data_IF_491522967003
#
_entry.id   IF_491522967003
#
_cell.length_a   1.000
_cell.length_b   1.000
_cell.length_c   1.000
_cell.angle_alpha   90.00
_cell.angle_beta   90.00
_cell.angle_gamma   90.00
#
_symmetry.space_group_name_H-M   'P 1'
#
loop_
_entity.id
_entity.type
_entity.pdbx_description
1 polymer ?
#
# COMPACT_ATOMS: atom_id res chain seq x y z
N UNK A 1 51.69 15.72 30.47
CA UNK A 1 51.25 14.88 29.27
C UNK A 1 49.77 13.80 29.03
N UNK A 2 50.11 13.48 30.67
CA UNK A 2 48.67 12.71 30.95
C UNK A 2 46.94 13.40 31.10
N UNK A 3 46.96 14.66 31.16
CA UNK A 3 46.03 15.59 31.63
C UNK A 3 45.35 15.22 29.92
N UNK A 4 45.88 15.53 28.97
CA UNK A 4 45.31 15.71 27.54
C UNK A 4 45.35 14.49 27.46
N UNK A 5 45.39 13.55 27.04
CA UNK A 5 44.82 12.37 26.54
C UNK A 5 43.23 11.58 27.66
N UNK A 6 43.63 12.11 28.62
CA UNK A 6 42.18 12.12 29.82
C UNK A 6 41.08 13.11 29.25
N UNK A 7 41.37 14.45 28.99
CA UNK A 7 40.26 15.33 28.12
C UNK A 7 39.67 14.72 26.88
N UNK A 8 40.70 14.70 25.94
CA UNK A 8 40.07 14.21 24.80
C UNK A 8 39.11 12.35 25.03
N UNK A 9 39.58 11.81 25.59
CA UNK A 9 38.62 10.75 25.85
C UNK A 9 37.63 11.21 26.27
N UNK A 10 37.43 12.28 27.59
CA UNK A 10 35.79 12.02 27.87
C UNK A 10 35.48 12.88 26.80
N UNK A 11 35.79 13.88 25.94
CA UNK A 11 35.02 14.84 24.76
C UNK A 11 34.28 14.03 24.06
N UNK A 12 35.36 12.99 23.23
CA UNK A 12 35.08 11.85 22.47
C UNK A 12 34.64 11.07 23.15
N UNK A 13 34.45 10.83 24.49
CA UNK A 13 33.44 10.11 24.98
C UNK A 13 31.97 10.53 25.06
N UNK A 14 32.18 12.21 25.68
CA UNK A 14 30.45 12.32 25.67
C UNK A 14 29.87 13.17 23.95
N UNK A 15 30.76 12.94 23.25
CA UNK A 15 30.26 13.26 21.70
C UNK A 15 29.49 12.10 21.26
N UNK A 16 29.99 10.86 21.31
CA UNK A 16 29.79 9.56 21.26
C UNK A 16 28.55 9.35 21.96
N UNK A 17 28.21 9.32 23.56
CA UNK A 17 27.01 9.55 24.52
C UNK A 17 25.93 10.29 23.92
N UNK A 18 26.34 11.33 23.97
CA UNK A 18 25.18 12.78 23.72
C UNK A 18 25.10 13.01 21.93
N UNK A 19 26.44 12.68 21.56
CA UNK A 19 25.95 13.41 20.25
C UNK A 19 25.35 12.19 18.94
N UNK A 20 25.65 10.98 19.32
CA UNK A 20 25.03 9.79 18.25
C UNK A 20 23.54 9.82 18.92
N UNK A 21 22.92 9.76 20.18
CA UNK A 21 21.66 9.50 20.24
C UNK A 21 20.40 10.46 19.71
N UNK A 22 21.13 11.88 19.70
CA UNK A 22 20.77 13.17 19.03
C UNK A 22 20.78 12.68 17.36
N UNK A 23 21.56 12.33 17.04
CA UNK A 23 21.88 12.50 15.80
C UNK A 23 21.05 10.89 15.26
N UNK A 24 20.88 10.02 15.81
CA UNK A 24 20.04 8.57 15.61
C UNK A 24 18.37 8.80 15.59
N UNK A 25 17.98 9.96 16.61
CA UNK A 25 16.77 10.46 17.13
C UNK A 25 16.05 11.21 15.35
N UNK A 26 17.08 11.53 15.05
CA UNK A 26 17.06 13.11 13.75
C UNK A 26 16.96 12.49 12.55
N UNK A 27 17.75 11.21 12.08
CA UNK A 27 18.30 10.24 11.31
C UNK A 27 16.98 9.27 11.44
N UNK A 28 16.34 8.47 12.45
CA UNK A 28 15.69 7.69 12.52
C UNK A 28 14.18 7.83 13.10
N UNK A 29 14.15 9.45 13.07
CA UNK A 29 12.54 9.93 13.78
C UNK A 29 11.25 9.99 12.73
N UNK A 30 9.69 9.28 13.38
CA UNK A 30 8.98 9.50 12.70
C UNK A 30 8.57 11.20 12.03
N UNK A 31 8.84 10.93 10.91
CA UNK A 31 7.93 12.43 9.86
C UNK A 31 6.19 12.16 10.61
N UNK A 32 5.28 12.86 10.62
CA UNK A 32 3.57 12.90 10.99
C UNK A 32 3.47 14.49 9.87
N UNK A 33 2.61 13.99 9.27
CA UNK A 33 2.28 15.04 8.46
C UNK A 33 0.74 14.87 7.86
N UNK A 34 0.19 15.65 7.43
CA UNK A 34 -1.65 15.55 7.18
C UNK A 34 -1.70 16.59 5.04
N UNK A 35 -2.45 15.53 4.83
CA UNK A 35 -2.06 16.35 3.31
C UNK A 35 -3.47 16.18 3.15
N UNK A 36 -4.24 17.02 2.02
CA UNK A 36 -5.55 17.13 1.51
C UNK A 36 -5.37 16.74 -0.01
N UNK A 37 -6.11 15.85 -0.02
CA UNK A 37 -6.03 15.18 -1.98
C UNK A 37 -7.41 15.75 -2.32
N UNK A 38 -7.73 16.78 -2.99
CA UNK A 38 -9.19 16.95 -4.15
C UNK A 38 -9.55 15.92 -4.78
N UNK A 39 -11.13 15.10 -4.08
CA UNK A 39 -11.54 14.25 -5.13
C UNK A 39 -12.06 14.54 -6.33
N UNK A 40 -11.90 13.93 -7.60
CA UNK A 40 -12.87 13.96 -8.88
C UNK A 40 -14.21 13.47 -8.63
N UNK A 41 -14.72 12.51 -7.82
CA UNK A 41 -16.08 12.69 -7.61
C UNK A 41 -16.42 13.68 -6.15
N UNK A 42 -15.74 14.97 -6.09
CA UNK A 42 -16.20 15.84 -5.52
C UNK A 42 -15.79 15.64 -4.05
N UNK A 43 -15.89 16.54 -2.97
CA UNK A 43 -14.86 16.64 -1.64
C UNK A 43 -13.08 16.26 -1.37
N UNK A 44 -12.93 16.35 -0.47
CA UNK A 44 -11.87 16.06 -0.39
C UNK A 44 -11.26 14.89 0.84
N UNK A 45 -10.02 14.12 0.22
CA UNK A 45 -9.63 13.09 1.00
C UNK A 45 -8.31 13.33 1.95
N UNK A 46 -8.56 13.64 3.19
CA UNK A 46 -7.73 14.25 4.14
C UNK A 46 -6.81 12.48 4.66
N UNK A 47 -5.33 13.16 4.65
CA UNK A 47 -4.53 11.80 4.69
C UNK A 47 -3.82 12.14 5.75
N UNK A 48 -3.77 11.73 7.03
CA UNK A 48 -2.68 11.56 7.85
C UNK A 48 -1.73 10.87 7.84
N UNK A 49 -0.93 11.20 7.85
CA UNK A 49 0.77 10.03 7.35
C UNK A 49 1.62 10.25 8.47
N UNK A 50 2.14 8.89 8.75
CA UNK A 50 3.63 8.74 9.41
C UNK A 50 4.75 8.32 8.44
N UNK A 51 5.57 8.66 8.33
CA UNK A 51 6.77 8.10 7.34
C UNK A 51 7.83 7.66 9.03
N UNK A 52 8.06 6.58 8.68
CA UNK A 52 9.02 5.76 9.72
C UNK A 52 10.37 5.39 9.05
N UNK A 53 11.49 5.35 9.40
CA UNK A 53 12.65 4.95 9.17
C UNK A 53 13.70 3.95 10.27
N UNK A 54 14.19 2.87 9.58
CA UNK A 54 14.93 2.38 10.86
C UNK A 54 16.47 1.86 9.74
N UNK A 55 17.19 1.26 10.43
CA UNK A 55 18.35 0.92 9.56
C UNK A 55 18.21 -0.39 8.75
N UNK A 56 16.72 -1.23 8.86
CA UNK A 56 16.36 -2.40 7.96
C UNK A 56 15.37 -1.69 6.51
N UNK A 57 14.47 -0.93 6.86
CA UNK A 57 13.60 -0.39 6.28
C UNK A 57 12.76 1.18 6.48
N UNK A 58 12.17 1.43 5.53
CA UNK A 58 11.22 2.57 5.55
C UNK A 58 9.78 2.42 5.15
N UNK A 59 8.94 2.63 6.14
CA UNK A 59 7.19 2.78 5.40
C UNK A 59 7.06 4.24 6.25
N UNK A 60 5.26 4.18 5.26
CA UNK A 60 4.39 5.27 5.61
C UNK A 60 3.10 4.48 6.12
N UNK A 61 2.69 4.85 6.89
CA UNK A 61 1.14 4.47 7.25
C UNK A 61 0.22 5.79 7.15
N UNK A 62 -1.21 5.37 6.70
CA UNK A 62 -1.78 6.75 6.18
C UNK A 62 -2.51 6.12 6.54
N UNK A 63 -4.08 7.50 7.27
CA UNK A 63 -5.16 7.48 7.39
C UNK A 63 -5.91 8.05 6.91
N UNK A 64 -6.91 7.81 6.02
CA UNK A 64 -7.66 8.12 5.43
C UNK A 64 -9.42 8.39 5.94
N UNK A 65 -9.78 9.53 5.58
CA UNK A 65 -10.87 10.39 6.07
C UNK A 65 -11.74 11.29 4.81
N UNK A 66 -12.71 10.53 4.38
CA UNK A 66 -13.18 11.51 3.40
C UNK A 66 -13.90 12.47 4.00
N UNK A 67 -14.11 13.21 3.26
CA UNK A 67 -15.19 14.89 3.55
C UNK A 67 -15.88 14.70 2.29
N UNK A 68 -16.75 14.68 2.24
CA UNK A 68 -17.84 14.82 1.25
C UNK A 68 -18.10 16.45 1.26
N UNK A 69 -18.46 17.26 0.27
CA UNK A 69 -19.35 18.51 0.13
C UNK A 69 -20.42 18.54 0.89
N UNK A 70 -20.30 18.93 2.44
CA UNK A 70 -21.18 19.69 3.20
C UNK A 70 -22.16 18.95 3.38
N UNK A 71 -21.18 17.09 3.69
CA UNK A 71 -21.36 16.41 4.51
C UNK A 71 -20.77 16.12 5.32
N UNK A 72 -21.07 15.35 6.64
CA UNK A 72 -19.95 15.14 7.90
C UNK A 72 -18.62 13.88 7.71
N UNK A 73 -17.71 14.49 7.68
CA UNK A 73 -16.56 13.62 7.36
C UNK A 73 -17.12 12.00 7.43
N UNK A 74 -16.06 11.16 6.61
CA UNK A 74 -15.86 9.57 7.09
C UNK A 74 -14.91 8.84 6.97
N UNK A 75 -14.52 8.43 7.98
CA UNK A 75 -13.17 7.50 8.32
C UNK A 75 -13.18 6.50 7.15
N UNK A 76 -12.33 6.38 6.45
CA UNK A 76 -11.94 4.86 5.43
C UNK A 76 -11.51 4.23 5.77
N UNK A 77 -10.52 3.76 6.72
CA UNK A 77 -9.28 2.98 6.92
C UNK A 77 -7.84 3.56 6.92
N UNK A 78 -7.08 2.65 6.55
CA UNK A 78 -5.64 2.90 6.51
C UNK A 78 -5.22 2.04 5.52
N UNK A 79 -4.00 2.65 5.23
CA UNK A 79 -2.94 2.06 4.04
C UNK A 79 -1.43 1.78 4.72
N UNK A 80 -0.96 1.33 3.98
CA UNK A 80 0.69 0.88 5.09
C UNK A 80 1.58 0.47 3.19
N UNK A 81 2.41 1.31 3.41
CA UNK A 81 3.49 1.23 2.39
C UNK A 81 4.92 0.78 2.49
N UNK A 82 5.10 -0.26 2.75
CA UNK A 82 6.53 -0.75 2.98
C UNK A 82 7.38 -0.96 1.94
N UNK A 83 8.51 -0.10 1.93
CA UNK A 83 9.35 0.16 0.63
C UNK A 83 8.97 0.76 -0.70
N UNK A 84 7.89 1.23 -0.14
CA UNK A 84 7.47 1.89 -1.79
C UNK A 84 7.28 3.31 -0.91
N UNK A 85 6.94 4.62 -2.00
CA UNK A 85 7.21 5.77 -1.83
C UNK A 85 5.39 5.62 -1.80
N UNK A 86 4.63 6.37 -0.90
CA UNK A 86 3.23 6.67 -1.31
C UNK A 86 2.77 7.77 -1.95
N UNK A 87 2.20 7.78 -3.24
CA UNK A 87 2.16 8.60 -4.28
C UNK A 87 1.48 10.34 -4.12
N UNK A 88 0.78 9.88 -2.91
CA UNK A 88 0.04 11.06 -2.44
C UNK A 88 -1.34 11.72 -3.81
N UNK A 89 -1.44 10.94 -4.46
CA UNK A 89 -2.80 11.46 -5.17
C UNK A 89 -3.87 10.27 -5.17
N UNK A 90 -3.90 9.83 -4.73
CA UNK A 90 -4.82 8.28 -4.33
C UNK A 90 -6.03 9.02 -4.81
N UNK A 91 -7.13 8.76 -5.13
CA UNK A 91 -8.40 8.98 -5.88
C UNK A 91 -9.51 7.92 -5.31
N UNK A 92 -10.56 8.40 -4.80
CA UNK A 92 -12.31 7.42 -4.61
C UNK A 92 -11.97 7.25 -5.86
N UNK A 93 -12.69 5.76 -6.23
CA UNK A 93 -13.82 5.83 -7.27
C UNK A 93 -14.99 5.54 -7.24
N UNK A 94 -15.90 6.19 -7.92
CA UNK A 94 -17.03 6.04 -7.18
C UNK A 94 -17.75 4.39 -8.31
N UNK A 95 -18.46 3.89 -8.07
CA UNK A 95 -18.89 2.76 -8.81
C UNK A 95 -20.59 2.80 -7.90
N UNK A 96 -21.37 2.91 -8.43
CA UNK A 96 -22.68 2.57 -7.90
C UNK A 96 -22.70 3.80 -7.00
N UNK A 97 -23.34 2.95 -6.00
CA UNK A 97 -23.45 3.70 -4.84
C UNK A 97 -22.46 3.02 -3.92
N UNK A 98 -21.47 2.29 -4.85
CA UNK A 98 -20.16 2.47 -3.78
C UNK A 98 -18.66 3.30 -3.49
N UNK A 99 -17.97 3.23 -2.99
CA UNK A 99 -16.80 4.18 -3.17
C UNK A 99 -15.53 3.20 -2.94
N UNK A 100 -14.79 3.31 -3.49
CA UNK A 100 -13.13 2.40 -3.47
C UNK A 100 -12.04 3.00 -3.28
N UNK A 101 -11.24 2.75 -2.71
CA UNK A 101 -10.01 3.82 -2.55
C UNK A 101 -9.15 2.27 -2.54
N UNK A 102 -7.66 2.31 -3.52
CA UNK A 102 -6.80 1.08 -3.72
C UNK A 102 -5.44 1.88 -3.09
N UNK A 103 -4.86 1.35 -2.05
CA UNK A 103 -4.06 1.95 -1.27
C UNK A 103 -3.27 0.55 -0.99
N UNK A 104 -1.96 1.09 -0.28
CA UNK A 104 -1.24 0.18 0.29
C UNK A 104 -1.42 -0.92 1.25
N UNK A 105 -1.58 -2.00 1.21
CA UNK A 105 -1.52 -3.35 2.11
C UNK A 105 -0.84 -3.73 2.75
N UNK A 106 0.58 -3.07 2.99
CA UNK A 106 1.72 -3.14 3.48
C UNK A 106 2.36 -4.17 3.36
N UNK A 107 3.46 -5.29 3.53
CA UNK A 107 4.13 -5.86 3.25
C UNK A 107 3.43 -7.22 2.57
N UNK A 108 1.95 -7.40 2.66
CA UNK A 108 1.01 -8.49 1.45
C UNK A 108 0.59 -7.91 0.19
N UNK A 109 0.40 -6.77 -0.11
CA UNK A 109 0.35 -6.06 -1.69
C UNK A 109 -0.45 -4.86 -1.34
N UNK A 110 -1.14 -5.03 -2.26
CA UNK A 110 -1.84 -3.83 -1.97
C UNK A 110 -3.50 -4.04 -1.54
N UNK A 111 -4.40 -2.85 -1.03
CA UNK A 111 -5.21 -3.21 -0.48
C UNK A 111 -6.54 -2.07 -1.04
N UNK A 112 -7.40 -2.94 -1.27
CA UNK A 112 -8.97 -2.09 -1.29
C UNK A 112 -9.59 -1.46 -0.20
N UNK A 113 -10.12 -0.67 -0.27
CA UNK A 113 -11.28 0.19 0.84
C UNK A 113 -11.98 0.52 0.41
N UNK A 114 -13.43 -0.68 0.55
CA UNK A 114 -14.48 -0.54 -0.24
C UNK A 114 -16.01 -0.65 0.98
N UNK A 115 -16.53 1.28 0.52
CA UNK A 115 -17.98 1.26 1.25
C UNK A 115 -18.73 2.53 0.97
N UNK A 116 -19.64 2.97 1.76
CA UNK A 116 -20.29 3.77 1.80
C UNK A 116 -20.59 4.73 2.41
N UNK A 117 -20.23 6.02 2.49
CA UNK A 117 -20.70 7.01 3.66
C UNK A 117 -21.56 6.86 4.60
N UNK A 118 -22.31 5.49 4.71
CA UNK A 118 -23.28 5.12 5.58
C UNK A 118 -22.59 4.56 6.47
N UNK A 119 -21.33 3.26 6.24
CA UNK A 119 -20.87 2.54 6.93
C UNK A 119 -19.93 3.10 7.88
N UNK A 120 -20.32 2.37 8.90
CA UNK A 120 -19.22 2.32 10.32
C UNK A 120 -18.21 1.86 9.92
N UNK A 121 -17.95 0.81 9.22
CA UNK A 121 -16.80 0.16 8.92
C UNK A 121 -16.83 -0.49 6.92
N UNK A 122 -15.80 0.46 6.39
CA UNK A 122 -15.55 -0.28 5.47
C UNK A 122 -14.64 -1.54 4.93
N UNK A 123 -15.19 -2.05 3.88
CA UNK A 123 -14.90 -3.51 3.50
C UNK A 123 -13.16 -3.19 3.28
N UNK A 124 -12.54 -4.18 3.77
CA UNK A 124 -10.51 -3.94 3.36
C UNK A 124 -11.01 -5.48 2.89
N UNK A 125 -10.16 -5.42 1.33
CA UNK A 125 -9.56 -6.56 0.87
C UNK A 125 -7.94 -6.52 0.80
N UNK A 126 -7.46 -7.52 1.19
CA UNK A 126 -5.81 -7.45 0.64
C UNK A 126 -5.70 -8.07 -0.22
N UNK A 127 -5.20 -7.53 -1.68
CA UNK A 127 -4.89 -8.59 -2.77
C UNK A 127 -3.34 -8.74 -2.45
N UNK A 128 -3.27 -9.92 -2.03
CA UNK A 128 -1.82 -10.53 -1.71
C UNK A 128 -1.64 -12.21 -2.49
N UNK A 129 0.02 -12.42 -2.50
CA UNK A 129 -0.08 -13.86 -3.25
C UNK A 129 -0.93 -14.84 -2.56
N UNK A 130 -1.22 -15.06 -1.20
CA UNK A 130 -1.88 -15.92 -0.62
C UNK A 130 -3.37 -16.10 -1.35
N UNK A 131 -4.20 -15.25 -1.02
CA UNK A 131 -5.73 -14.82 -1.73
C UNK A 131 -5.40 -15.52 -3.19
N UNK A 132 -4.30 -14.54 -4.14
CA UNK A 132 -4.34 -15.28 -5.49
C UNK A 132 -4.41 -16.64 -5.79
N UNK A 133 -3.41 -17.14 -5.19
CA UNK A 133 -2.91 -18.54 -4.99
C UNK A 133 -4.09 -19.56 -4.33
N UNK A 134 -4.66 -18.98 -3.62
CA UNK A 134 -6.04 -19.54 -3.11
C UNK A 134 -7.22 -19.36 -3.81
N UNK A 135 -7.20 -19.15 -4.88
CA UNK A 135 -7.95 -18.38 -5.85
C UNK A 135 -8.57 -20.36 -7.61
N UNK A 136 -9.44 -20.07 -7.20
CA UNK A 136 -9.78 -21.36 -8.11
C UNK A 136 -9.62 -20.66 -9.47
N UNK A 137 -9.96 -19.92 -10.37
CA UNK A 137 -9.11 -19.68 -11.01
C UNK A 137 -7.37 -19.29 -11.82
N UNK A 138 -6.78 -19.35 -10.65
CA UNK A 138 -5.28 -19.48 -10.40
C UNK A 138 -5.10 -20.96 -10.69
N UNK A 139 -5.67 -21.41 -9.92
CA UNK A 139 -5.51 -22.95 -10.11
C UNK A 139 -6.25 -23.07 -11.32
N UNK A 140 -7.10 -23.02 -11.71
CA UNK A 140 -7.16 -23.31 -13.49
C UNK A 140 -6.56 -23.44 -14.70
N UNK A 141 -6.02 -21.95 -13.97
CA UNK A 141 -4.84 -21.22 -14.91
C UNK A 141 -3.38 -22.39 -15.13
N UNK A 142 -3.41 -23.24 -14.49
CA UNK A 142 -1.54 -24.04 -13.44
C UNK A 142 -1.04 -23.36 -14.07
N UNK A 143 -0.13 -22.43 -13.20
CA UNK A 143 0.69 -20.97 -13.39
C UNK A 143 2.01 -21.80 -12.55
N UNK A 144 2.82 -22.06 -12.29
CA UNK A 144 3.82 -22.66 -11.39
C UNK A 144 4.51 -21.43 -11.12
N UNK A 145 4.13 -21.22 -9.93
CA UNK A 145 4.98 -19.81 -8.69
C UNK A 145 4.87 -20.76 -7.61
N UNK A 146 6.19 -20.52 -7.20
CA UNK A 146 6.69 -20.82 -5.78
C UNK A 146 6.16 -19.61 -4.33
N UNK A 147 5.95 -19.86 -3.64
CA UNK A 147 5.22 -19.31 -2.41
C UNK A 147 5.83 -18.61 -1.44
N UNK A 148 7.17 -19.55 -1.05
CA UNK A 148 8.12 -19.84 0.23
C UNK A 148 8.74 -18.29 0.26
N UNK A 149 9.15 -17.48 -0.77
CA UNK A 149 10.55 -16.39 -0.59
C UNK A 149 9.58 -15.31 -1.40
N UNK A 150 9.92 -14.29 -1.23
CA UNK A 150 10.25 -12.65 -1.63
C UNK A 150 10.97 -12.85 -2.80
N UNK A 151 11.00 -12.73 -3.88
CA UNK A 151 10.25 -11.14 -3.96
C UNK A 151 9.13 -11.47 -4.93
N UNK A 152 7.56 -10.99 -4.20
CA UNK A 152 6.47 -10.89 -5.04
C UNK A 152 6.03 -9.42 -5.13
N UNK A 153 5.21 -9.03 -6.27
CA UNK A 153 4.86 -7.93 -5.85
C UNK A 153 2.88 -7.27 -6.68
N UNK A 154 2.41 -7.03 -5.99
CA UNK A 154 0.75 -6.85 -6.73
C UNK A 154 0.86 -5.62 -6.78
N UNK A 155 0.31 -5.15 -8.01
CA UNK A 155 0.38 -3.98 -8.43
C UNK A 155 -1.39 -3.34 -8.80
N UNK A 156 -1.89 -2.48 -8.83
CA UNK A 156 -3.25 -2.31 -8.93
C UNK A 156 -3.07 -1.16 -10.13
N UNK A 157 -3.03 -1.74 -11.20
CA UNK A 157 -3.06 -0.65 -12.38
C UNK A 157 -3.80 0.15 -12.38
N UNK A 158 -5.01 -0.25 -12.62
CA UNK A 158 -6.05 0.56 -13.77
C UNK A 158 -7.63 0.30 -12.69
N UNK A 159 -8.28 0.88 -12.53
CA UNK A 159 -9.89 0.72 -11.87
C UNK A 159 -10.66 1.50 -13.47
N UNK A 160 -11.43 0.36 -13.97
CA UNK A 160 -12.68 1.23 -14.72
C UNK A 160 -13.77 0.42 -14.41
N UNK A 161 -14.82 1.30 -14.31
CA UNK A 161 -15.91 0.77 -14.03
C UNK A 161 -15.77 -0.29 -12.71
N UNK A 162 -16.62 -0.96 -12.33
CA UNK A 162 -16.50 -2.35 -11.36
C UNK A 162 -15.04 -3.12 -11.73
N UNK A 163 -14.65 -3.34 -12.87
CA UNK A 163 -13.05 -3.94 -12.38
C UNK A 163 -11.94 -3.11 -12.79
N UNK A 164 -11.18 -3.89 -11.87
CA UNK A 164 -9.90 -3.87 -11.50
C UNK A 164 -8.83 -4.67 -12.34
N UNK A 165 -7.80 -3.80 -12.90
CA UNK A 165 -6.66 -4.76 -13.47
C UNK A 165 -5.72 -4.26 -12.24
N UNK A 166 -5.11 -5.93 -12.01
CA UNK A 166 -3.62 -5.98 -11.04
C UNK A 166 -3.05 -6.43 -11.61
N UNK A 167 -1.52 -6.32 -11.79
CA UNK A 167 -0.28 -6.96 -12.28
C UNK A 167 0.18 -7.58 -10.90
N UNK A 168 0.58 -8.87 -11.23
CA UNK A 168 1.00 -10.06 -10.01
C UNK A 168 2.19 -10.09 -10.44
N UNK A 169 3.48 -9.41 -9.83
CA UNK A 169 4.93 -10.31 -10.23
C UNK A 169 5.19 -11.87 -8.88
N UNK A 170 5.28 -12.69 -10.02
CA UNK A 170 5.42 -13.86 -8.97
C UNK A 170 7.33 -14.64 -9.54
N UNK A 171 7.61 -15.41 -8.46
CA UNK A 171 8.63 -16.11 -8.54
C UNK A 171 8.09 -17.74 -9.25
N UNK A 172 9.38 -17.98 -10.54
CA UNK A 172 8.76 -19.11 -10.89
C UNK A 172 9.48 -20.26 -10.74
N UNK A 173 11.03 -20.10 -10.10
CA UNK A 173 11.80 -20.60 -9.32
C UNK A 173 12.75 -20.42 -8.39
N UNK A 174 13.83 -20.63 -7.94
CA UNK A 174 15.20 -20.77 -6.82
C UNK A 174 15.84 -19.51 -6.81
N UNK A 175 16.35 -19.21 -8.09
CA UNK A 175 17.12 -18.05 -8.12
C UNK A 175 16.20 -16.37 -7.86
N UNK A 176 16.56 -15.68 -7.51
CA UNK A 176 15.87 -14.05 -7.78
C UNK A 176 15.76 -14.05 -8.62
N UNK A 177 16.18 -14.22 -9.63
CA UNK A 177 16.02 -13.61 -11.23
C UNK A 177 15.03 -14.23 -12.03
N UNK A 178 14.57 -15.52 -10.86
CA UNK A 178 13.37 -16.13 -11.77
C UNK A 178 11.93 -15.63 -11.27
N UNK A 179 11.83 -14.82 -11.90
CA UNK A 179 10.03 -13.86 -11.91
C UNK A 179 9.29 -13.55 -13.50
N UNK A 180 8.29 -13.84 -13.10
CA UNK A 180 6.92 -14.00 -14.23
C UNK A 180 5.89 -13.00 -13.70
N UNK A 181 5.60 -12.13 -14.64
CA UNK A 181 4.08 -11.51 -14.29
C UNK A 181 3.37 -11.62 -15.30
N UNK A 182 2.18 -11.59 -14.67
CA UNK A 182 0.69 -11.96 -15.01
C UNK A 182 -0.39 -10.69 -14.70
N UNK A 183 -1.41 -10.68 -15.38
CA UNK A 183 -2.68 -9.67 -15.15
C UNK A 183 -3.65 -10.27 -14.55
N UNK A 184 -4.36 -10.12 -13.12
CA UNK A 184 -5.59 -10.67 -12.75
C UNK A 184 -6.85 -9.28 -13.13
N UNK A 185 -7.55 -10.14 -12.92
CA UNK A 185 -9.00 -9.24 -13.70
C UNK A 185 -9.42 -9.39 -12.49
N UNK A 186 -10.23 -8.72 -11.49
CA UNK A 186 -11.25 -8.81 -10.33
C UNK A 186 -12.81 -7.92 -11.05
N UNK A 187 -13.77 -8.39 -10.14
CA UNK A 187 -14.96 -7.30 -10.47
C UNK A 187 -15.72 -6.87 -9.30
N UNK A 188 -15.74 -5.92 -8.91
CA UNK A 188 -16.85 -5.33 -7.91
C UNK A 188 -18.03 -6.44 -7.90
N UNK A 189 -18.24 -7.77 -6.79
CA UNK A 189 -20.03 -7.34 -6.21
C UNK A 189 -20.49 -6.20 -5.89
N UNK A 190 -21.75 -6.42 -6.88
CA UNK A 190 -22.28 -4.29 -6.06
C UNK A 190 -23.47 -5.16 -5.53
N UNK A 191 -23.77 -6.61 -4.79
CA UNK A 191 -24.76 -6.40 -3.39
C UNK A 191 -23.70 -6.52 -2.24
N UNK A 192 -22.40 -7.12 -2.38
CA UNK A 192 -21.60 -7.33 -1.23
C UNK A 192 -20.42 -6.03 -0.70
N UNK A 193 -19.96 -5.58 -2.12
CA UNK A 193 -19.36 -4.74 -1.77
C UNK A 193 -17.41 -5.55 -2.02
N UNK A 194 -17.63 -6.50 -2.27
CA UNK A 194 -16.40 -7.46 -2.20
C UNK A 194 -15.97 -7.66 -3.71
N UNK A 195 -14.55 -7.54 -4.12
CA UNK A 195 -14.21 -7.90 -5.31
C UNK A 195 -13.92 -9.66 -5.81
N UNK A 196 -13.89 -10.10 -6.66
CA UNK A 196 -13.55 -11.78 -7.15
C UNK A 196 -12.95 -11.61 -8.12
N UNK A 197 -11.66 -12.43 -8.29
CA UNK A 197 -11.07 -12.83 -9.54
C UNK A 197 -12.06 -12.96 -10.64
N UNK A 198 -12.04 -12.27 -12.09
CA UNK A 198 -12.71 -13.40 -12.93
C UNK A 198 -12.13 -13.86 -14.10
N UNK A 199 -10.18 -13.47 -13.94
CA UNK A 199 -9.28 -13.56 -15.33
C UNK A 199 -8.19 -14.11 -14.63
N UNK A 200 -7.63 -14.50 -15.60
CA UNK A 200 -6.34 -14.18 -15.32
C UNK A 200 -5.52 -14.43 -16.93
N UNK A 201 -4.52 -13.57 -16.95
CA UNK A 201 -3.68 -13.55 -18.30
C UNK A 201 -2.45 -12.67 -18.79
N UNK A 202 -2.31 -12.94 -19.97
CA UNK A 202 -0.71 -12.04 -20.00
C UNK A 202 -0.95 -11.01 -20.63
N UNK A 203 -2.16 -10.04 -20.69
CA UNK A 203 -2.36 -8.80 -21.52
C UNK A 203 -3.09 -8.16 -20.75
N UNK A 204 -2.88 -6.88 -20.96
CA UNK A 204 -4.33 -6.13 -19.48
C UNK A 204 -5.57 -6.02 -20.56
N UNK A 205 -6.26 -6.16 -20.34
CA UNK A 205 -7.62 -6.42 -20.70
C UNK A 205 -8.15 -4.94 -20.68
N UNK A 206 -8.24 -4.08 -20.03
CA UNK A 206 -9.06 -2.48 -19.75
C UNK A 206 -7.97 -1.67 -20.71
N UNK A 207 -8.23 -1.84 -21.81
CA UNK A 207 -7.89 -1.17 -22.72
C UNK A 207 -9.38 0.14 -22.89
N UNK A 208 -9.12 1.59 -21.96
CA UNK A 208 -9.96 2.80 -22.35
C UNK A 208 -10.23 2.97 -24.21
N UNK A 209 -11.78 2.57 -24.41
CA UNK A 209 -11.88 2.99 -25.50
C UNK A 209 -12.23 4.59 -25.55
N UNK A 210 -10.98 5.55 -26.25
CA UNK A 210 -11.69 6.64 -26.44
C UNK A 210 -12.46 7.16 -26.99
#
# INVERSE_FOLDING_TARGET
MKNSCLFTVVVVLCSIFIGCPVMFKQAFGSIRDTITINQQIGGELVCDYEYNADLASWFYDVTYTYVPNRKPSVHIGTGEYYGKEWMQDEQLVKIGSWLVLSTGGGLQGEKLLVGTPRMEKWHETIVSQEEIHGDSLWQAANIRAFTGWLPYEVDIRSMVQDCLEVKYVYRTGDQVGDLDSTYLLYSLDSILGEYEMIGVGSQPALTESK
#
